data_IF_682773244144
#
_entry.id   IF_682773244144
#
_cell.length_a   1.000
_cell.length_b   1.000
_cell.length_c   1.000
_cell.angle_alpha   90.00
_cell.angle_beta   90.00
_cell.angle_gamma   90.00
#
_symmetry.space_group_name_H-M   'P 1'
#
loop_
_entity.id
_entity.type
_entity.pdbx_description
1 polymer ?
#
# COMPACT_ATOMS: atom_id res chain seq x y z
N UNK A 1 -22.69 -32.12 -4.16
CA UNK A 1 -21.41 -31.12 -5.31
C UNK A 1 -22.80 -30.02 -5.32
N UNK A 2 -23.10 -28.87 -4.84
CA UNK A 2 -23.53 -28.00 -5.14
C UNK A 2 -23.84 -27.36 -6.63
N UNK A 3 -24.07 -26.56 -6.85
CA UNK A 3 -24.98 -26.27 -8.58
C UNK A 3 -23.59 -24.88 -8.75
N UNK A 4 -23.50 -24.47 -8.02
CA UNK A 4 -21.73 -23.36 -8.36
C UNK A 4 -20.71 -24.04 -8.84
N UNK A 5 -20.58 -25.18 -9.22
CA UNK A 5 -19.31 -26.01 -9.50
C UNK A 5 -19.85 -26.20 -11.46
N UNK A 6 -20.93 -25.56 -11.86
CA UNK A 6 -21.01 -26.00 -13.37
C UNK A 6 -21.00 -24.33 -14.29
N UNK A 7 -20.98 -23.37 -13.54
CA UNK A 7 -20.97 -21.74 -14.03
C UNK A 7 -19.21 -21.28 -14.27
N UNK A 8 -18.34 -22.13 -14.15
CA UNK A 8 -17.24 -21.65 -13.96
C UNK A 8 -16.50 -21.71 -15.48
N UNK A 9 -16.98 -22.44 -16.44
CA UNK A 9 -17.13 -23.03 -17.53
C UNK A 9 -16.64 -21.79 -18.95
N UNK A 10 -17.65 -20.67 -18.51
CA UNK A 10 -18.29 -19.88 -19.27
C UNK A 10 -17.43 -18.27 -19.37
N UNK A 11 -16.38 -18.07 -18.76
CA UNK A 11 -15.97 -16.73 -18.72
C UNK A 11 -14.04 -17.18 -19.11
N UNK A 12 -14.36 -17.35 -20.98
CA UNK A 12 -13.19 -17.13 -21.57
C UNK A 12 -12.53 -15.74 -21.23
N UNK A 13 -11.37 -15.92 -21.14
CA UNK A 13 -10.49 -14.45 -21.21
C UNK A 13 -10.99 -13.73 -22.23
N UNK A 14 -11.33 -12.73 -22.31
CA UNK A 14 -12.47 -11.46 -23.71
C UNK A 14 -10.73 -11.38 -23.79
N UNK A 15 -10.49 -11.67 -25.09
CA UNK A 15 -9.00 -11.21 -25.43
C UNK A 15 -8.61 -9.77 -26.03
N UNK A 16 -7.76 -8.90 -25.17
CA UNK A 16 -7.67 -7.62 -24.99
C UNK A 16 -8.64 -6.70 -25.69
N UNK A 17 -8.54 -6.99 -27.13
CA UNK A 17 -9.09 -6.24 -27.92
C UNK A 17 -10.74 -6.19 -28.11
N UNK A 18 -11.35 -6.77 -27.52
CA UNK A 18 -12.95 -6.61 -26.94
C UNK A 18 -13.39 -5.18 -25.56
N UNK A 19 -12.18 -5.32 -24.60
CA UNK A 19 -12.02 -4.90 -23.32
C UNK A 19 -11.81 -3.37 -24.06
N UNK A 20 -10.79 -3.38 -24.96
CA UNK A 20 -10.47 -1.68 -25.56
C UNK A 20 -10.89 -1.35 -26.31
N UNK A 21 -11.92 -2.51 -27.64
CA UNK A 21 -13.01 -1.51 -28.59
C UNK A 21 -14.23 -1.24 -27.60
N UNK A 22 -14.12 0.40 -28.37
CA UNK A 22 -15.40 1.57 -28.13
C UNK A 22 -16.48 1.35 -29.06
N UNK A 23 -17.70 0.84 -28.87
CA UNK A 23 -18.82 0.59 -29.63
C UNK A 23 -19.27 1.32 -29.85
N UNK A 24 -19.80 2.68 -29.33
CA UNK A 24 -20.57 3.90 -29.23
C UNK A 24 -20.09 4.96 -28.74
N UNK A 25 -21.11 6.16 -28.65
CA UNK A 25 -20.61 7.11 -27.84
C UNK A 25 -20.72 7.44 -26.64
N UNK A 26 -21.37 6.76 -26.01
CA UNK A 26 -22.03 6.66 -24.75
C UNK A 26 -20.37 5.49 -24.07
N UNK A 27 -20.16 4.94 -24.26
CA UNK A 27 -18.78 3.96 -24.27
C UNK A 27 -17.37 5.10 -24.32
N UNK A 28 -17.35 5.70 -25.40
CA UNK A 28 -16.47 6.83 -25.60
C UNK A 28 -16.44 8.28 -24.38
N UNK A 29 -17.63 8.44 -23.99
CA UNK A 29 -17.97 9.78 -22.70
C UNK A 29 -17.09 8.93 -21.69
N UNK A 30 -17.31 7.77 -21.74
CA UNK A 30 -17.59 6.78 -20.33
C UNK A 30 -16.30 6.86 -20.14
N UNK A 31 -15.08 5.87 -20.95
CA UNK A 31 -13.48 6.10 -21.06
C UNK A 31 -12.97 7.71 -20.99
N UNK A 32 -13.57 8.47 -21.51
CA UNK A 32 -12.86 10.00 -21.65
C UNK A 32 -13.09 10.35 -20.15
N UNK A 33 -14.27 10.41 -19.62
CA UNK A 33 -14.46 10.59 -17.99
C UNK A 33 -13.59 9.89 -17.02
N UNK A 34 -13.39 8.71 -17.51
CA UNK A 34 -12.80 7.19 -16.30
C UNK A 34 -11.21 8.24 -17.00
N UNK A 35 -10.44 8.49 -17.76
CA UNK A 35 -9.42 9.23 -18.10
C UNK A 35 -9.08 10.39 -17.31
N UNK A 36 -10.20 11.33 -17.12
CA UNK A 36 -10.17 12.72 -16.33
C UNK A 36 -10.39 12.30 -14.79
N UNK A 37 -11.53 11.17 -14.52
CA UNK A 37 -11.75 11.77 -13.42
C UNK A 37 -10.80 10.57 -12.27
N UNK A 38 -10.58 9.14 -12.96
CA UNK A 38 -10.02 8.26 -11.94
C UNK A 38 -7.99 8.44 -12.05
N UNK A 39 -7.89 8.67 -13.65
CA UNK A 39 -6.48 8.45 -14.02
C UNK A 39 -6.59 6.80 -14.54
N UNK A 40 -7.20 6.37 -14.88
CA UNK A 40 -7.38 5.09 -15.28
C UNK A 40 -8.20 4.82 -16.73
N UNK A 41 -8.53 3.61 -17.48
CA UNK A 41 -9.44 3.52 -18.55
C UNK A 41 -10.83 2.47 -17.67
N UNK A 42 -11.56 3.48 -17.53
CA UNK A 42 -12.78 3.25 -16.53
C UNK A 42 -13.89 2.19 -17.20
N UNK A 43 -13.83 2.40 -18.45
CA UNK A 43 -14.55 1.84 -19.70
C UNK A 43 -14.05 0.09 -19.79
N UNK A 44 -12.44 -0.05 -20.31
CA UNK A 44 -11.80 -0.91 -19.27
C UNK A 44 -12.48 -1.76 -18.53
N UNK A 45 -12.00 -1.02 -17.47
CA UNK A 45 -12.47 -1.85 -16.13
C UNK A 45 -13.81 -2.14 -16.21
N UNK A 46 -14.93 -1.01 -16.56
CA UNK A 46 -16.41 -1.73 -16.46
C UNK A 46 -16.93 -2.76 -17.38
N UNK A 47 -16.05 -2.98 -18.46
CA UNK A 47 -15.83 -4.27 -19.00
C UNK A 47 -15.18 -5.67 -18.85
N UNK A 48 -14.43 -5.62 -17.79
CA UNK A 48 -14.03 -6.51 -17.06
C UNK A 48 -14.69 -7.27 -16.09
N UNK A 49 -15.64 -6.38 -15.48
CA UNK A 49 -17.16 -6.97 -14.95
C UNK A 49 -16.33 -6.67 -13.04
N UNK A 50 -17.35 -7.24 -12.25
CA UNK A 50 -17.02 -7.36 -10.81
C UNK A 50 -16.15 -8.42 -10.23
N UNK A 51 -15.80 -9.59 -11.12
CA UNK A 51 -15.37 -10.95 -11.28
C UNK A 51 -14.12 -10.90 -12.17
N UNK A 52 -12.83 -10.78 -11.90
CA UNK A 52 -11.77 -11.83 -12.48
C UNK A 52 -10.95 -12.54 -12.16
N UNK A 53 -11.51 -13.95 -12.92
CA UNK A 53 -11.39 -15.54 -11.72
C UNK A 53 -10.21 -15.79 -12.14
N UNK A 54 -9.60 -15.15 -13.05
CA UNK A 54 -8.25 -15.57 -13.85
C UNK A 54 -7.30 -14.31 -13.62
N UNK A 55 -6.14 -14.67 -12.77
CA UNK A 55 -5.04 -13.55 -13.04
C UNK A 55 -3.68 -14.80 -13.22
N UNK A 56 -2.82 -13.81 -14.05
CA UNK A 56 -1.43 -14.75 -14.31
C UNK A 56 -0.96 -14.48 -12.49
N UNK A 57 -0.36 -16.21 -12.22
CA UNK A 57 0.56 -16.55 -10.87
C UNK A 57 1.68 -15.86 -11.30
N UNK A 58 1.74 -14.53 -10.21
CA UNK A 58 3.12 -13.84 -10.44
C UNK A 58 4.38 -14.44 -9.67
N UNK A 59 3.92 -15.53 -8.97
CA UNK A 59 5.21 -15.66 -7.38
C UNK A 59 6.56 -16.13 -8.48
N UNK A 60 7.22 -16.26 -7.74
CA UNK A 60 8.34 -17.50 -8.17
C UNK A 60 7.62 -18.89 -8.07
N UNK A 61 8.22 -19.71 -9.00
CA UNK A 61 7.85 -20.83 -9.06
C UNK A 61 8.31 -21.67 -7.79
N UNK A 62 9.51 -21.34 -6.74
CA UNK A 62 9.39 -21.74 -5.68
C UNK A 62 8.85 -21.62 -4.77
N UNK A 63 8.12 -20.42 -5.03
CA UNK A 63 6.66 -20.25 -3.61
C UNK A 63 5.54 -20.92 -3.86
N UNK A 64 5.48 -22.16 -4.52
CA UNK A 64 4.51 -22.47 -4.83
C UNK A 64 4.76 -23.91 -4.19
N UNK A 65 5.96 -24.59 -3.48
CA UNK A 65 6.17 -25.32 -2.81
C UNK A 65 5.89 -25.02 -1.62
N UNK A 66 5.76 -23.68 -0.92
CA UNK A 66 5.72 -23.18 0.66
C UNK A 66 4.55 -23.66 0.67
N UNK A 67 4.76 -24.23 2.29
CA UNK A 67 3.20 -24.25 2.53
C UNK A 67 2.76 -23.63 4.09
N UNK A 68 1.89 -23.28 4.33
CA UNK A 68 1.30 -22.59 5.73
C UNK A 68 0.59 -23.10 6.17
N UNK A 69 0.52 -23.02 7.73
CA UNK A 69 -0.50 -24.07 8.43
C UNK A 69 -1.25 -22.74 9.23
N UNK A 70 -2.25 -22.64 7.76
CA UNK A 70 -3.34 -21.44 8.10
C UNK A 70 -4.06 -21.21 9.55
N UNK A 71 -4.73 -22.12 10.21
CA UNK A 71 -4.98 -22.65 11.71
C UNK A 71 -4.47 -21.36 12.88
N UNK A 72 -3.09 -21.38 12.35
CA UNK A 72 -1.55 -21.17 13.25
C UNK A 72 -1.52 -20.09 13.10
N UNK A 73 -2.13 -19.24 11.90
CA UNK A 73 -1.62 -17.86 11.40
C UNK A 73 -2.71 -16.58 12.15
N UNK A 74 -2.24 -15.36 13.06
CA UNK A 74 -3.26 -14.39 13.22
C UNK A 74 -3.77 -14.13 11.94
N UNK A 75 -5.64 -13.71 12.24
CA UNK A 75 -6.83 -13.27 11.64
C UNK A 75 -6.33 -11.70 11.56
N UNK A 76 -6.75 -11.21 10.48
CA UNK A 76 -6.86 -9.88 9.72
C UNK A 76 -7.91 -9.05 9.71
N UNK A 77 -7.89 -7.87 10.16
CA UNK A 77 -8.85 -6.71 9.45
C UNK A 77 -8.10 -5.88 8.45
N UNK A 78 -8.68 -6.05 7.05
CA UNK A 78 -8.29 -5.16 6.00
C UNK A 78 -8.90 -4.21 5.95
N UNK A 79 -8.06 -2.48 5.84
CA UNK A 79 -8.49 -1.46 5.76
C UNK A 79 -8.41 -1.01 4.34
N UNK A 80 -9.55 -0.45 3.62
CA UNK A 80 -9.06 -0.05 2.34
C UNK A 80 -10.16 1.10 1.88
N UNK A 81 -9.24 2.35 2.42
CA UNK A 81 -9.69 3.84 2.06
C UNK A 81 -10.23 4.10 0.74
N UNK A 82 -10.95 4.93 0.18
CA UNK A 82 -11.41 5.25 -0.56
C UNK A 82 -11.94 6.66 -0.61
N UNK A 83 -11.33 7.70 -2.01
CA UNK A 83 -12.59 8.96 -2.21
C UNK A 83 -12.45 8.64 -3.79
N UNK A 84 -14.10 8.95 -4.08
CA UNK A 84 -14.01 9.08 -5.37
C UNK A 84 -13.69 7.71 -6.31
N UNK A 85 -13.41 6.55 -5.74
CA UNK A 85 -13.21 5.61 -6.07
C UNK A 85 -14.10 4.52 -7.35
N UNK A 86 -13.58 4.62 -8.67
CA UNK A 86 -14.58 3.66 -9.04
C UNK A 86 -15.17 2.47 -8.92
N UNK A 87 -16.22 2.46 -9.13
CA UNK A 87 -17.16 1.11 -8.62
C UNK A 87 -16.70 -0.31 -9.17
N UNK A 88 -16.26 0.01 -10.09
CA UNK A 88 -16.02 -1.61 -11.00
C UNK A 88 -14.78 -1.92 -10.41
N UNK A 89 -13.96 -1.27 -10.26
CA UNK A 89 -12.41 -1.41 -9.21
C UNK A 89 -12.89 -1.74 -8.07
N UNK A 90 -13.40 -1.02 -7.03
CA UNK A 90 -13.67 -1.55 -5.73
C UNK A 90 -14.38 -2.61 -5.24
N UNK A 91 -15.42 -2.92 -6.33
CA UNK A 91 -16.23 -4.26 -6.57
C UNK A 91 -15.28 -5.52 -6.33
N UNK A 92 -14.26 -5.06 -7.96
CA UNK A 92 -13.83 -6.21 -8.25
C UNK A 92 -12.29 -7.06 -7.58
N UNK A 93 -12.04 -5.61 -6.95
CA UNK A 93 -11.05 -5.69 -5.64
C UNK A 93 -11.56 -6.30 -4.13
N UNK A 94 -12.69 -6.09 -3.80
CA UNK A 94 -13.54 -7.10 -2.40
C UNK A 94 -14.07 -8.26 -3.15
N UNK A 95 -14.12 -8.74 -4.62
CA UNK A 95 -14.50 -10.06 -5.01
C UNK A 95 -13.18 -10.52 -4.92
N UNK A 96 -12.13 -10.31 -5.69
CA UNK A 96 -10.60 -10.64 -5.21
C UNK A 96 -10.01 -10.95 -3.93
N UNK A 97 -10.51 -10.35 -2.96
CA UNK A 97 -9.91 -10.61 -1.73
C UNK A 97 -10.75 -11.57 -1.31
N UNK A 98 -12.16 -11.98 -1.40
CA UNK A 98 -13.29 -12.76 -0.90
C UNK A 98 -12.53 -14.25 -1.70
N UNK A 99 -12.32 -14.23 -2.97
CA UNK A 99 -12.15 -15.38 -3.51
C UNK A 99 -10.69 -16.04 -3.03
N UNK A 100 -9.60 -15.35 -3.04
CA UNK A 100 -8.11 -15.49 -2.91
C UNK A 100 -7.81 -15.62 -1.09
N UNK A 101 -8.57 -15.26 -0.14
CA UNK A 101 -8.08 -14.85 0.97
C UNK A 101 -8.64 -16.28 2.06
N UNK A 102 -7.96 -17.19 2.48
CA UNK A 102 -8.64 -17.95 3.44
C UNK A 102 -9.73 -17.42 4.26
N UNK A 103 -10.90 -17.86 4.38
CA UNK A 103 -11.71 -17.31 5.26
C UNK A 103 -12.15 -17.55 6.82
N UNK A 104 -10.49 -18.12 7.23
CA UNK A 104 -10.04 -18.45 8.72
C UNK A 104 -9.50 -17.33 9.35
N UNK A 105 -8.87 -16.71 8.25
CA UNK A 105 -7.84 -15.55 7.99
C UNK A 105 -8.47 -14.33 8.39
N UNK A 106 -9.40 -14.03 7.14
CA UNK A 106 -10.32 -13.20 7.19
C UNK A 106 -11.24 -12.54 8.40
N UNK A 107 -10.97 -11.75 9.17
CA UNK A 107 -12.10 -11.62 10.11
C UNK A 107 -12.91 -10.65 9.57
N UNK A 108 -12.80 -9.38 9.09
CA UNK A 108 -13.34 -8.39 8.07
C UNK A 108 -12.75 -7.36 7.25
N UNK A 109 -13.59 -6.76 6.46
CA UNK A 109 -12.86 -6.13 5.31
C UNK A 109 -13.70 -4.38 5.50
N UNK A 110 -13.16 -3.35 6.33
CA UNK A 110 -13.31 -1.75 6.14
C UNK A 110 -13.19 -1.21 5.46
N UNK A 111 -14.17 -0.73 4.58
CA UNK A 111 -14.06 0.28 3.65
C UNK A 111 -14.48 1.49 4.28
N UNK A 112 -13.42 2.34 4.05
CA UNK A 112 -13.32 3.59 4.38
C UNK A 112 -14.09 4.76 3.72
N UNK A 113 -14.73 5.69 3.72
CA UNK A 113 -15.02 6.48 2.73
C UNK A 113 -14.26 7.95 3.31
N UNK A 114 -13.36 8.39 2.84
CA UNK A 114 -13.01 9.40 2.87
C UNK A 114 -13.62 10.94 2.40
N UNK A 115 -15.02 10.53 2.49
CA UNK A 115 -16.00 11.80 2.04
C UNK A 115 -16.33 11.77 0.60
N UNK A 116 -16.32 10.31 -0.12
CA UNK A 116 -16.74 10.64 -1.79
C UNK A 116 -17.83 11.82 -1.77
N UNK A 117 -17.66 12.17 -3.16
CA UNK A 117 -18.87 13.01 -3.74
C UNK A 117 -20.20 12.37 -3.76
N UNK A 118 -20.16 11.09 -4.63
CA UNK A 118 -21.33 10.42 -5.10
C UNK A 118 -21.12 9.13 -4.18
N UNK A 119 -21.38 9.13 -2.74
CA UNK A 119 -21.20 8.55 -1.71
C UNK A 119 -22.66 7.70 -1.69
N UNK A 120 -22.55 6.53 -2.28
CA UNK A 120 -23.66 5.76 -2.90
C UNK A 120 -23.86 4.86 -1.42
N UNK A 121 -24.22 4.59 -0.39
CA UNK A 121 -24.41 3.89 0.73
C UNK A 121 -23.96 2.24 0.38
N UNK A 122 -23.15 1.94 -0.94
CA UNK A 122 -23.39 0.48 -1.08
C UNK A 122 -22.47 -0.09 -0.21
N UNK A 123 -21.49 0.17 0.33
CA UNK A 123 -20.59 -0.73 1.19
C UNK A 123 -20.05 -0.51 2.39
N UNK A 124 -20.63 0.87 3.34
CA UNK A 124 -19.23 1.13 4.46
C UNK A 124 -19.59 1.05 5.52
N UNK A 125 -18.59 0.29 6.32
CA UNK A 125 -18.22 0.21 7.70
C UNK A 125 -18.37 1.57 8.18
N UNK A 126 -17.45 2.53 7.53
CA UNK A 126 -17.70 4.39 8.41
C UNK A 126 -17.54 5.32 7.08
N UNK A 127 -18.04 6.32 7.52
CA UNK A 127 -17.68 7.56 6.95
C UNK A 127 -17.02 8.53 7.42
N UNK A 128 -15.52 9.12 7.41
CA UNK A 128 -15.04 9.74 7.74
C UNK A 128 -15.16 11.43 6.90
N UNK A 129 -15.20 12.55 7.72
CA UNK A 129 -15.03 13.62 7.20
C UNK A 129 -13.87 13.68 5.95
N UNK A 130 -13.56 14.75 5.18
CA UNK A 130 -12.59 14.82 4.16
C UNK A 130 -11.15 15.18 5.14
N UNK A 131 -10.57 13.94 5.61
CA UNK A 131 -9.51 13.85 6.80
C UNK A 131 -8.25 13.69 5.67
N UNK A 132 -8.59 13.09 4.28
CA UNK A 132 -6.94 12.15 3.95
C UNK A 132 -6.62 10.67 4.18
N UNK A 133 -5.95 10.28 2.86
CA UNK A 133 -5.53 8.92 3.14
C UNK A 133 -4.72 8.51 4.38
N UNK A 134 -4.38 9.44 5.38
CA UNK A 134 -3.48 9.24 6.72
C UNK A 134 -4.62 8.90 7.76
N UNK A 135 -5.03 10.24 7.94
CA UNK A 135 -6.10 9.81 8.94
C UNK A 135 -7.57 9.32 8.44
N UNK A 136 -7.78 8.82 7.39
CA UNK A 136 -8.74 7.81 7.01
C UNK A 136 -7.97 6.08 7.79
N UNK A 137 -6.25 6.09 7.28
CA UNK A 137 -5.86 4.65 7.64
C UNK A 137 -5.79 4.94 9.38
N UNK A 138 -5.88 6.07 10.31
CA UNK A 138 -5.78 5.55 11.49
C UNK A 138 -7.17 5.36 11.85
N UNK A 139 -8.21 6.14 11.66
CA UNK A 139 -9.58 5.48 11.67
C UNK A 139 -9.91 3.95 11.39
N UNK A 140 -9.66 3.85 10.09
CA UNK A 140 -10.13 2.25 10.15
C UNK A 140 -8.86 1.41 10.96
N UNK A 141 -7.71 1.42 11.50
CA UNK A 141 -6.94 1.38 12.04
C UNK A 141 -7.70 1.25 13.54
N UNK A 142 -8.02 2.14 14.01
CA UNK A 142 -9.21 2.19 15.56
C UNK A 142 -10.26 1.16 15.38
N UNK A 143 -10.93 0.94 14.62
CA UNK A 143 -12.31 0.29 14.52
C UNK A 143 -12.27 -1.17 13.93
N UNK A 144 -10.76 -1.72 13.77
CA UNK A 144 -10.28 -2.77 13.34
C UNK A 144 -10.31 -3.90 14.61
N UNK A 145 -10.94 -4.93 14.13
CA UNK A 145 -10.84 -5.49 15.78
C UNK A 145 -10.17 -6.88 15.70
N UNK A 146 -9.39 -6.92 14.34
CA UNK A 146 -8.33 -8.58 14.17
C UNK A 146 -7.16 -7.88 14.71
N UNK A 147 -6.45 -9.26 15.16
CA UNK A 147 -5.23 -9.13 15.26
C UNK A 147 -3.97 -8.24 14.02
N UNK A 148 -3.89 -8.57 13.33
CA UNK A 148 -2.96 -7.75 12.01
C UNK A 148 -3.84 -7.03 11.13
N UNK A 149 -3.26 -5.76 10.88
CA UNK A 149 -3.84 -4.86 9.89
C UNK A 149 -3.55 -5.21 8.99
N UNK A 150 -4.26 -4.85 7.97
CA UNK A 150 -3.98 -4.88 6.27
C UNK A 150 -4.06 -3.78 5.48
N UNK A 151 -3.48 -2.72 5.60
CA UNK A 151 -3.76 -1.28 4.44
C UNK A 151 -3.53 -1.93 2.72
N UNK A 152 -4.83 -1.25 2.03
CA UNK A 152 -4.69 -2.14 0.73
C UNK A 152 -5.44 -0.36 0.39
N UNK A 153 -4.70 0.11 -1.10
CA UNK A 153 -5.62 0.53 -1.73
C UNK A 153 -6.63 0.30 -2.55
N UNK A 154 -7.25 1.07 -2.60
CA UNK A 154 -9.01 0.99 -3.00
C UNK A 154 -8.76 0.70 -4.64
N UNK A 155 -7.32 0.56 -5.24
CA UNK A 155 -7.30 0.01 -6.77
C UNK A 155 -6.15 -1.14 -6.96
N UNK A 156 -6.52 -2.15 -6.13
CA UNK A 156 -5.93 -3.35 -6.11
C UNK A 156 -6.39 -4.79 -6.51
N UNK A 157 -5.90 -5.40 -7.24
CA UNK A 157 -5.83 -7.28 -7.10
C UNK A 157 -5.10 -8.30 -6.60
N UNK A 158 -5.39 -8.72 -5.76
CA UNK A 158 -4.55 -9.64 -4.58
C UNK A 158 -4.35 -10.84 -5.46
N UNK A 159 -3.51 -11.51 -5.57
CA UNK A 159 -3.20 -12.93 -6.04
C UNK A 159 -3.39 -14.10 -5.34
N UNK A 160 -3.23 -15.16 -6.10
CA UNK A 160 -3.39 -16.61 -5.17
C UNK A 160 -1.79 -16.58 -3.78
N UNK A 161 -2.38 -16.81 -2.50
CA UNK A 161 -1.46 -17.27 -1.42
C UNK A 161 -1.18 -15.96 -1.13
N UNK A 162 -1.48 -14.52 -1.13
CA UNK A 162 -1.15 -13.39 -0.69
C UNK A 162 -0.90 -13.19 0.11
N UNK A 163 -1.64 -13.78 1.17
CA UNK A 163 -1.77 -13.31 2.41
C UNK A 163 -1.20 -13.91 3.68
N UNK A 164 -0.69 -15.50 3.09
CA UNK A 164 0.11 -16.24 4.41
C UNK A 164 1.49 -16.03 4.50
N UNK A 165 2.39 -15.63 3.61
CA UNK A 165 3.83 -15.39 3.12
C UNK A 165 3.79 -13.51 4.63
N UNK A 166 2.36 -13.07 4.49
CA UNK A 166 3.34 -11.85 5.62
C UNK A 166 3.08 -12.33 6.63
N UNK A 167 1.86 -13.02 6.86
CA UNK A 167 1.44 -13.61 8.30
C UNK A 167 2.17 -14.01 9.26
N UNK A 168 2.87 -15.16 8.81
CA UNK A 168 3.98 -16.05 8.84
C UNK A 168 5.08 -15.23 9.86
N UNK A 169 5.41 -13.95 8.46
CA UNK A 169 6.50 -13.28 9.71
C UNK A 169 6.10 -12.60 10.63
N UNK A 170 4.90 -11.60 10.92
CA UNK A 170 4.36 -10.95 11.86
C UNK A 170 4.25 -11.98 12.80
N UNK A 171 3.94 -13.00 12.71
CA UNK A 171 3.85 -14.51 14.08
C UNK A 171 4.79 -14.56 14.75
N UNK A 172 6.22 -14.12 14.12
CA UNK A 172 7.33 -14.45 14.40
C UNK A 172 7.79 -13.11 15.20
N UNK A 173 7.80 -12.15 14.93
CA UNK A 173 8.39 -10.58 15.39
C UNK A 173 7.72 -9.48 14.86
N UNK A 174 8.21 -8.38 15.62
CA UNK A 174 7.74 -7.20 15.34
C UNK A 174 7.66 -6.43 14.27
N UNK A 175 7.65 -7.19 12.98
CA UNK A 175 8.04 -6.50 11.88
C UNK A 175 6.67 -5.87 10.98
N UNK A 176 6.98 -4.67 10.15
CA UNK A 176 5.76 -4.37 9.32
C UNK A 176 6.26 -5.02 7.45
N UNK A 177 5.17 -5.37 7.19
CA UNK A 177 5.33 -6.19 5.88
C UNK A 177 4.63 -5.89 4.64
N UNK A 178 5.07 -5.80 3.42
CA UNK A 178 4.79 -5.48 2.16
C UNK A 178 4.77 -6.53 1.22
N UNK A 179 3.57 -6.62 0.31
CA UNK A 179 3.91 -7.71 -0.62
C UNK A 179 4.94 -7.23 -1.61
N UNK A 180 5.25 -7.94 -2.66
CA UNK A 180 5.55 -6.98 -4.18
C UNK A 180 4.89 -6.77 -4.71
N UNK A 181 4.51 -5.26 -5.44
CA UNK A 181 3.64 -4.43 -5.83
C UNK A 181 3.53 -4.63 -7.05
N UNK A 182 2.62 -5.76 -8.00
CA UNK A 182 2.73 -6.19 -9.02
C UNK A 182 1.69 -4.67 -10.12
N UNK A 183 2.26 -4.97 -11.43
CA UNK A 183 1.59 -3.76 -11.72
C UNK A 183 0.25 -4.38 -12.60
N UNK A 184 -0.49 -3.18 -12.53
CA UNK A 184 -1.81 -3.43 -13.38
C UNK A 184 -1.98 -2.30 -13.94
N UNK A 185 -1.72 -2.28 -15.58
CA UNK A 185 -1.93 -0.84 -16.31
C UNK A 185 -3.19 -0.39 -15.96
N UNK A 186 -3.38 1.00 -16.01
CA UNK A 186 -4.30 1.90 -15.70
C UNK A 186 -5.06 2.07 -17.50
N UNK A 187 -4.33 1.36 -18.57
CA UNK A 187 -5.20 1.68 -19.88
C UNK A 187 -6.11 0.49 -20.06
N UNK A 188 -5.27 -0.96 -20.14
CA UNK A 188 -5.36 -1.79 -20.31
C UNK A 188 -5.98 -3.36 -19.10
N UNK A 189 -5.90 -2.67 -17.89
CA UNK A 189 -5.93 -3.70 -17.17
C UNK A 189 -5.33 -4.82 -16.98
N UNK A 190 -3.66 -5.36 -17.69
CA UNK A 190 -3.59 -6.40 -17.91
C UNK A 190 -2.72 -6.37 -16.57
N UNK A 191 -2.86 -7.21 -15.68
CA UNK A 191 -2.19 -7.41 -14.51
C UNK A 191 -0.78 -8.31 -15.30
N UNK A 192 0.28 -7.83 -14.60
CA UNK A 192 2.02 -8.15 -14.81
C UNK A 192 2.76 -8.17 -13.83
N UNK A 193 3.79 -8.97 -13.57
CA UNK A 193 4.56 -9.34 -12.24
C UNK A 193 5.63 -8.03 -12.95
N UNK A 194 6.15 -7.36 -10.89
CA UNK A 194 6.60 -7.11 -10.94
C UNK A 194 8.12 -7.37 -10.37
N UNK A 195 9.29 -7.05 -10.86
CA UNK A 195 10.60 -7.45 -10.26
C UNK A 195 10.56 -7.10 -8.56
N UNK A 196 11.37 -7.93 -8.03
CA UNK A 196 11.55 -8.38 -6.56
C UNK A 196 12.65 -6.95 -6.38
N UNK A 197 12.52 -5.87 -5.69
CA UNK A 197 13.52 -5.02 -5.17
C UNK A 197 13.26 -4.08 -3.32
N UNK A 198 13.58 -3.43 -3.30
CA UNK A 198 13.76 -2.93 -2.12
C UNK A 198 12.81 -1.84 -2.04
N UNK A 199 12.19 -1.07 -1.01
CA UNK A 199 12.00 0.58 -0.82
C UNK A 199 12.98 1.17 -0.10
N UNK A 200 12.92 2.52 -0.78
CA UNK A 200 14.02 3.40 -0.11
C UNK A 200 13.92 4.79 -0.75
N UNK A 201 14.32 5.96 -0.53
CA UNK A 201 14.37 7.36 -1.00
C UNK A 201 15.83 7.81 -0.97
N UNK A 202 15.64 9.11 -1.45
CA UNK A 202 16.73 10.38 -1.66
C UNK A 202 16.76 11.37 -0.50
N UNK A 203 17.61 12.51 -0.89
CA UNK A 203 17.46 13.45 0.21
C UNK A 203 16.56 14.23 0.28
N UNK A 204 15.45 13.97 -0.76
CA UNK A 204 14.57 14.88 -0.54
C UNK A 204 12.90 14.15 -0.43
N UNK A 205 13.79 12.95 0.32
CA UNK A 205 12.26 12.34 0.83
C UNK A 205 11.44 11.79 -0.11
N UNK A 206 12.03 10.89 -1.42
CA UNK A 206 10.88 10.87 -2.65
C UNK A 206 11.28 9.09 -2.45
N UNK A 207 10.15 8.49 -2.43
CA UNK A 207 10.10 6.96 -2.49
C UNK A 207 10.52 6.99 -3.59
N UNK A 208 11.71 5.71 -3.53
CA UNK A 208 12.73 5.07 -4.83
C UNK A 208 12.38 3.60 -4.73
N UNK A 209 12.19 3.05 -5.88
CA UNK A 209 12.43 1.47 -5.87
C UNK A 209 14.30 0.82 -6.31
N UNK A 210 14.64 -0.07 -5.26
CA UNK A 210 15.99 0.08 -5.16
C UNK A 210 16.05 -1.76 -5.95
N UNK A 211 16.42 -1.55 -7.39
CA UNK A 211 17.02 -3.08 -7.66
C UNK A 211 17.85 -3.44 -6.78
N UNK A 212 17.79 -5.06 -7.19
CA UNK A 212 19.09 -5.92 -6.87
C UNK A 212 19.88 -6.21 -8.19
N UNK A 213 20.76 -6.53 -7.98
CA UNK A 213 21.97 -7.13 -9.16
C UNK A 213 21.20 -8.46 -9.28
N UNK A 214 21.38 -9.27 -10.70
CA UNK A 214 21.38 -10.53 -11.20
C UNK A 214 22.08 -11.57 -10.00
N UNK A 215 22.73 -10.81 -9.17
CA UNK A 215 23.89 -12.07 -8.23
C UNK A 215 22.95 -12.02 -6.85
N UNK A 216 22.02 -11.49 -6.69
CA UNK A 216 21.19 -11.62 -5.08
C UNK A 216 19.84 -12.53 -5.27
N UNK A 217 19.91 -13.19 -6.56
CA UNK A 217 18.81 -13.94 -6.86
C UNK A 217 19.37 -14.84 -7.67
N UNK A 218 21.20 -15.93 -7.41
CA UNK A 218 21.62 -16.34 -7.36
C UNK A 218 21.09 -17.43 -6.03
N UNK A 219 21.16 -16.69 -5.24
CA UNK A 219 20.76 -17.46 -4.29
C UNK A 219 18.76 -17.72 -4.34
N UNK A 220 18.30 -19.09 -4.52
CA UNK A 220 17.21 -19.38 -4.75
C UNK A 220 16.15 -18.93 -3.53
N UNK A 221 16.69 -18.83 -2.18
CA UNK A 221 15.95 -18.50 -0.99
C UNK A 221 15.57 -17.02 -0.82
N UNK A 222 16.22 -16.02 -1.57
CA UNK A 222 16.34 -14.90 -1.79
C UNK A 222 14.81 -13.91 -2.64
N UNK A 223 14.52 -15.64 -3.27
CA UNK A 223 13.27 -15.12 -3.96
C UNK A 223 11.77 -15.69 -3.52
N UNK A 224 12.10 -16.01 -2.63
CA UNK A 224 11.01 -16.84 -1.77
C UNK A 224 11.10 -16.12 0.34
N UNK A 225 11.89 -16.09 0.35
CA UNK A 225 12.02 -15.27 2.07
C UNK A 225 12.06 -13.93 1.68
N UNK A 226 11.12 -13.46 2.87
CA UNK A 226 11.04 -12.20 3.21
C UNK A 226 12.93 -11.32 3.30
N UNK A 227 13.18 -9.82 2.85
CA UNK A 227 13.98 -9.82 3.20
C UNK A 227 13.67 -8.35 3.55
N UNK A 228 14.60 -7.63 4.38
CA UNK A 228 14.74 -5.89 4.69
C UNK A 228 14.02 -5.13 3.91
N UNK A 229 13.88 -3.76 3.69
CA UNK A 229 14.04 -3.01 3.01
C UNK A 229 14.20 -1.48 3.60
N UNK A 230 14.60 -0.77 3.74
CA UNK A 230 14.62 0.85 4.14
C UNK A 230 13.17 1.53 4.43
N UNK A 231 12.79 1.48 3.21
CA UNK A 231 11.01 1.84 3.81
C UNK A 231 10.05 1.36 2.77
N UNK A 232 9.10 1.28 2.50
CA UNK A 232 7.83 0.51 2.25
C UNK A 232 7.04 1.62 1.17
N UNK A 233 6.51 1.30 0.36
CA UNK A 233 5.69 2.07 -0.88
C UNK A 233 4.41 2.93 0.42
N UNK A 234 3.82 2.06 1.14
CA UNK A 234 2.96 2.65 2.45
C UNK A 234 1.68 2.26 1.83
N UNK A 235 1.62 1.85 0.51
CA UNK A 235 -0.28 1.47 -0.32
C UNK A 235 -0.67 0.32 0.31
N UNK A 236 0.43 -0.55 1.04
CA UNK A 236 0.09 -1.83 1.16
C UNK A 236 1.02 -2.51 1.93
N UNK A 237 0.54 -2.31 3.10
CA UNK A 237 1.52 -3.14 4.21
C UNK A 237 0.61 -3.85 5.19
N UNK A 238 1.16 -4.88 5.46
CA UNK A 238 0.91 -5.44 7.03
C UNK A 238 1.23 -5.14 8.25
N UNK A 239 0.64 -5.04 9.44
CA UNK A 239 0.99 -5.05 10.46
C UNK A 239 0.59 -5.66 11.70
N UNK A 240 1.07 -6.26 13.20
CA UNK A 240 0.28 -6.22 13.73
C UNK A 240 -0.53 -5.39 14.68
N UNK A 241 -1.83 -5.25 15.04
CA UNK A 241 -2.59 -4.11 15.78
C UNK A 241 -1.79 -3.56 16.80
N UNK A 242 -1.41 -4.44 17.89
CA UNK A 242 -0.98 -3.88 18.81
C UNK A 242 0.15 -2.75 18.78
N UNK A 243 1.37 -3.99 17.65
CA UNK A 243 2.83 -3.55 17.64
C UNK A 243 2.25 -1.68 16.23
N UNK A 244 1.31 -1.72 15.98
CA UNK A 244 0.73 -0.21 15.13
C UNK A 244 0.63 0.55 15.87
N UNK A 245 -0.41 0.63 17.64
CA UNK A 245 -0.61 1.52 18.32
C UNK A 245 0.31 1.90 18.63
N UNK A 246 1.36 0.99 19.43
CA UNK A 246 2.62 0.95 20.02
C UNK A 246 3.98 2.13 19.55
N UNK A 247 3.89 1.99 18.27
CA UNK A 247 4.54 2.54 17.12
C UNK A 247 3.93 4.05 17.35
N UNK A 248 2.88 3.98 17.55
CA UNK A 248 2.18 5.86 17.33
C UNK A 248 1.13 5.88 16.50
N UNK A 249 0.80 4.94 15.85
CA UNK A 249 -0.28 5.26 14.31
C UNK A 249 0.66 5.74 13.21
N UNK A 250 -0.25 6.11 12.09
CA UNK A 250 0.51 7.29 11.65
C UNK A 250 0.58 8.71 12.11
N UNK A 251 1.38 9.63 11.30
CA UNK A 251 1.21 10.73 12.66
C UNK A 251 0.07 11.50 11.93
N UNK A 252 -0.63 12.02 12.92
CA UNK A 252 -2.13 12.16 12.13
C UNK A 252 -2.02 14.01 12.21
N UNK A 253 -0.53 14.23 12.48
CA UNK A 253 -0.41 16.08 11.74
C UNK A 253 -0.04 15.95 10.57
N UNK A 254 -0.44 14.82 9.74
CA UNK A 254 0.19 14.94 8.16
C UNK A 254 -1.26 14.97 7.52
N UNK A 255 -0.96 15.81 6.44
CA UNK A 255 -2.54 16.34 5.73
C UNK A 255 -2.67 15.28 4.51
N UNK A 256 -3.47 15.08 3.73
CA UNK A 256 -3.80 14.08 2.59
C UNK A 256 -3.32 12.95 2.46
N UNK A 257 -2.20 13.00 1.60
CA UNK A 257 -1.32 12.34 1.20
C UNK A 257 0.05 12.72 0.86
N UNK A 258 1.30 12.30 1.35
CA UNK A 258 2.61 12.32 1.05
C UNK A 258 3.25 11.75 2.30
N UNK A 259 4.32 11.82 1.83
CA UNK A 259 5.38 11.13 2.78
C UNK A 259 5.17 10.20 4.49
N UNK A 260 4.10 9.68 4.67
CA UNK A 260 3.41 8.96 5.55
C UNK A 260 4.14 7.85 5.64
N UNK A 261 4.40 7.01 4.26
CA UNK A 261 5.19 6.03 4.32
C UNK A 261 6.57 6.29 4.47
N UNK A 262 7.51 7.00 3.95
CA UNK A 262 8.63 7.56 4.67
C UNK A 262 8.97 7.36 5.96
N UNK A 263 8.01 8.35 6.90
CA UNK A 263 8.24 8.74 7.95
C UNK A 263 7.79 7.59 8.86
N UNK A 264 6.56 6.85 8.60
CA UNK A 264 6.44 5.36 9.34
C UNK A 264 7.62 4.01 9.20
N UNK A 265 8.47 4.52 7.73
CA UNK A 265 9.23 3.12 7.95
C UNK A 265 10.88 3.90 8.53
N UNK A 266 11.11 5.08 8.79
CA UNK A 266 12.38 5.51 9.55
C UNK A 266 11.78 5.30 10.95
N UNK A 267 10.63 5.52 11.50
CA UNK A 267 10.33 5.22 13.06
C UNK A 267 10.08 3.72 13.04
N UNK A 268 9.79 2.53 12.44
CA UNK A 268 9.80 1.48 12.64
C UNK A 268 11.24 0.81 12.64
N UNK A 269 11.63 1.37 12.18
CA UNK A 269 12.92 0.96 12.00
C UNK A 269 14.13 1.16 13.58
N UNK A 270 14.18 3.13 13.61
CA UNK A 270 14.32 3.80 14.81
C UNK A 270 13.94 3.39 16.12
N UNK A 271 12.49 2.96 15.83
CA UNK A 271 11.78 2.46 17.63
C UNK A 271 12.23 0.98 17.83
N UNK A 272 12.77 -0.10 17.21
CA UNK A 272 13.05 -1.13 17.54
C UNK A 272 12.33 -2.57 16.51
N UNK A 273 11.63 -1.82 15.42
CA UNK A 273 11.16 -2.76 14.50
C UNK A 273 11.73 -3.23 13.60
N UNK A 274 11.43 -3.97 12.55
CA UNK A 274 12.03 -3.88 10.77
C UNK A 274 10.53 -3.76 9.70
N UNK A 275 11.20 -3.50 9.31
CA UNK A 275 10.20 -3.64 7.15
C UNK A 275 10.81 -4.65 6.74
N UNK A 276 9.74 -5.44 5.97
CA UNK A 276 10.41 -6.45 5.01
C UNK A 276 9.35 -6.40 3.87
N UNK A 277 9.89 -7.06 2.33
CA UNK A 277 9.08 -6.95 1.34
C UNK A 277 8.61 -8.91 1.52
N UNK A 278 7.96 -9.38 1.35
CA UNK A 278 7.50 -10.72 1.46
C UNK A 278 7.63 -10.95 -0.31
N UNK A 279 8.41 -12.04 -0.89
CA UNK A 279 8.15 -12.15 -2.63
C UNK A 279 7.12 -12.92 -3.03
N UNK A 280 6.85 -13.93 -2.17
CA UNK A 280 5.66 -14.99 -2.85
C UNK A 280 4.75 -14.17 -1.93
N UNK A 281 4.32 -13.21 -1.74
CA UNK A 281 2.69 -12.48 -1.26
C UNK A 281 2.96 -11.35 -2.64
N UNK A 282 2.02 -11.76 -3.64
CA UNK A 282 1.62 -10.74 -5.03
C UNK A 282 0.60 -9.74 -4.73
N UNK A 283 0.65 -8.66 -5.12
CA UNK A 283 -0.30 -7.60 -4.98
C UNK A 283 -0.15 -6.63 -6.00
N UNK A 284 -1.60 -7.00 -7.08
CA UNK A 284 -1.34 -6.02 -8.44
C UNK A 284 -2.05 -4.18 -7.36
N UNK A 285 -1.40 -3.49 -8.35
CA UNK A 285 -1.92 -2.11 -8.34
C UNK A 285 -1.85 -1.21 -9.53
N UNK A 286 -3.11 -0.65 -9.52
CA UNK A 286 -3.80 0.36 -10.87
C UNK A 286 -2.47 1.65 -10.80
N UNK A 287 -1.03 1.55 -11.03
CA UNK A 287 -0.22 2.73 -11.41
C UNK A 287 -0.69 3.45 -12.34
N UNK A 288 -1.75 4.63 -11.54
CA UNK A 288 -2.41 5.60 -12.38
C UNK A 288 -1.50 6.78 -13.36
N UNK A 289 -1.94 7.16 -14.34
CA UNK A 289 -1.49 8.07 -14.83
C UNK A 289 -0.80 9.85 -14.20
N UNK A 290 -1.68 9.66 -13.17
CA UNK A 290 -1.91 11.41 -12.14
C UNK A 290 -2.66 10.92 -11.29
N UNK A 291 -2.99 12.06 -10.20
CA UNK A 291 -3.44 11.71 -9.24
C UNK A 291 -4.72 12.45 -9.30
N UNK A 292 -5.87 11.67 -9.33
CA UNK A 292 -7.60 12.20 -10.19
C UNK A 292 -8.05 13.17 -8.41
N UNK A 293 -7.31 13.28 -7.43
CA UNK A 293 -8.44 14.22 -6.24
C UNK A 293 -7.67 15.34 -5.53
N UNK A 294 -8.04 16.54 -6.10
CA UNK A 294 -7.81 17.50 -5.74
C UNK A 294 -7.16 17.56 -4.07
N UNK A 295 -5.75 18.84 -3.56
CA UNK A 295 -5.75 18.85 -2.42
C UNK A 295 -6.84 20.12 -1.90
N UNK A 296 -7.40 20.19 -0.76
CA UNK A 296 -8.28 20.94 -0.16
C UNK A 296 -7.19 22.43 -0.21
N UNK A 297 -7.72 23.61 -0.78
CA UNK A 297 -6.89 25.23 -0.92
C UNK A 297 -5.61 24.94 -1.99
N UNK A 298 -5.05 24.01 -2.45
CA UNK A 298 -4.01 23.97 -2.89
C UNK A 298 -2.93 23.92 -2.19
N UNK A 299 -3.39 23.53 -0.89
CA UNK A 299 -1.41 23.32 0.02
C UNK A 299 -0.42 22.11 -0.34
N UNK A 300 0.65 22.54 -0.57
CA UNK A 300 1.54 21.66 -0.65
C UNK A 300 1.25 20.25 0.63
N UNK A 301 0.53 19.66 0.77
CA UNK A 301 0.68 18.70 2.01
C UNK A 301 1.69 17.94 1.60
N UNK A 302 2.42 17.43 0.66
CA UNK A 302 3.31 16.63 0.53
C UNK A 302 4.61 17.29 1.48
N UNK A 303 5.12 18.54 1.11
CA UNK A 303 6.19 19.25 1.12
C UNK A 303 5.92 19.91 3.00
N UNK A 304 4.76 19.57 3.35
CA UNK A 304 4.61 20.16 4.75
C UNK A 304 4.42 18.11 5.45
N UNK A 305 4.11 17.18 5.05
CA UNK A 305 4.44 16.36 5.63
C UNK A 305 5.84 16.10 5.72
N UNK A 306 6.56 16.52 4.69
CA UNK A 306 8.10 15.69 4.26
C UNK A 306 8.79 16.97 5.79
N UNK A 307 8.44 17.73 5.88
CA UNK A 307 9.08 18.68 7.18
C UNK A 307 9.01 18.48 8.30
N UNK A 308 7.69 17.81 8.56
CA UNK A 308 7.50 17.34 9.74
C UNK A 308 8.20 15.49 9.78
N UNK A 309 8.88 15.03 9.29
CA UNK A 309 9.49 14.29 8.96
C UNK A 309 10.93 14.53 9.34
N UNK A 310 11.28 15.86 8.74
CA UNK A 310 12.53 16.29 8.30
C UNK A 310 12.84 16.65 10.37
N UNK A 311 12.34 17.58 10.66
CA UNK A 311 12.38 18.06 11.75
C UNK A 311 12.24 17.02 13.25
N UNK A 312 11.41 15.97 13.00
CA UNK A 312 11.47 14.64 14.24
C UNK A 312 12.07 13.67 13.92
N UNK A 313 12.93 13.63 12.94
CA UNK A 313 13.16 11.91 12.32
C UNK A 313 14.62 11.99 12.00
N UNK A 314 15.05 13.11 11.45
CA UNK A 314 16.44 13.30 10.44
C UNK A 314 17.59 13.96 11.50
N UNK A 315 16.98 14.40 12.87
CA UNK A 315 18.61 14.85 13.69
C UNK A 315 19.35 16.16 12.89
N UNK A 316 20.75 15.76 12.91
CA UNK A 316 21.49 16.73 12.33
C UNK A 316 21.91 16.41 10.94
N UNK A 317 21.24 15.51 9.74
CA UNK A 317 20.86 15.22 8.56
C UNK A 317 19.71 15.47 8.18
N UNK A 318 19.06 16.58 8.93
CA UNK A 318 18.14 17.95 8.08
C UNK A 318 18.73 18.83 7.40
N UNK A 319 20.21 18.86 7.69
CA UNK A 319 20.62 20.04 6.79
C UNK A 319 20.70 19.59 5.67
N UNK A 320 20.73 18.21 5.11
CA UNK A 320 21.01 17.26 3.64
C UNK A 320 19.92 17.73 2.74
N UNK A 321 18.38 17.98 3.49
CA UNK A 321 17.34 18.21 3.13
C UNK A 321 17.13 19.18 3.00
N UNK A 322 17.52 20.04 3.56
CA UNK A 322 17.44 22.38 3.55
C UNK A 322 18.26 22.72 2.97
N UNK A 323 19.33 21.96 2.51
CA UNK A 323 20.42 22.41 1.07
C UNK A 323 19.70 22.13 0.42
N UNK A 324 18.87 21.51 -0.40
CA UNK A 324 17.54 21.26 -1.55
C UNK A 324 16.79 21.82 -0.96
N UNK A 325 15.72 22.38 -0.22
CA UNK A 325 14.87 23.45 0.24
C UNK A 325 15.10 24.56 1.01
N UNK A 326 15.74 25.20 0.94
CA UNK A 326 16.26 26.27 1.88
C UNK A 326 14.86 27.37 2.75
N UNK A 327 14.00 26.73 1.72
CA UNK A 327 12.62 27.77 2.33
C UNK A 327 11.87 26.95 3.30
N UNK A 328 11.94 25.87 3.14
CA UNK A 328 11.44 24.78 3.73
C UNK A 328 11.61 24.84 5.58
N UNK A 329 12.60 25.38 6.55
CA UNK A 329 12.99 25.40 7.56
C UNK A 329 12.03 26.62 8.35
N UNK A 330 11.25 27.44 7.33
CA UNK A 330 10.16 28.12 7.56
C UNK A 330 8.87 28.12 7.69
N UNK A 331 8.63 27.04 6.93
CA UNK A 331 7.15 26.10 6.52
C UNK A 331 6.47 26.05 8.28
N UNK A 332 5.30 26.70 8.40
CA UNK A 332 4.55 26.25 9.28
C UNK A 332 4.02 24.73 9.36
N UNK A 333 4.33 23.40 9.96
CA UNK A 333 3.75 22.06 10.04
C UNK A 333 2.83 22.36 11.07
N UNK A 334 2.64 22.88 11.95
CA UNK A 334 2.06 23.04 13.19
C UNK A 334 2.95 22.37 14.40
N UNK A 335 1.99 21.57 15.49
CA UNK A 335 3.05 20.88 16.45
C UNK A 335 3.60 19.66 16.30
N UNK A 336 4.67 19.52 16.56
CA UNK A 336 5.18 18.01 16.77
C UNK A 336 5.28 17.52 18.30
N UNK A 337 4.85 18.24 19.10
CA UNK A 337 5.37 17.54 20.06
C UNK A 337 5.15 16.53 20.60
N UNK A 338 3.91 15.72 20.12
CA UNK A 338 3.54 14.65 20.11
C UNK A 338 4.40 12.93 19.75
N UNK A 339 4.83 13.75 18.50
CA UNK A 339 5.94 13.19 17.73
C UNK A 339 7.30 13.11 18.51
N UNK A 340 7.58 14.28 19.02
CA UNK A 340 8.92 14.04 19.97
C UNK A 340 8.59 13.57 20.91
N UNK A 341 7.46 13.39 21.76
CA UNK A 341 7.51 12.88 23.24
C UNK A 341 7.34 11.22 22.67
N UNK A 342 6.60 10.81 21.54
CA UNK A 342 6.78 9.69 21.00
C UNK A 342 7.66 8.90 20.79
N UNK A 343 8.98 9.27 20.34
CA UNK A 343 10.04 8.92 19.94
C UNK A 343 11.21 9.03 21.30
N UNK A 344 10.72 9.62 22.40
CA UNK A 344 11.58 9.93 23.29
C UNK A 344 10.80 9.20 24.79
N UNK A 345 9.67 8.41 24.43
CA UNK A 345 9.07 7.22 25.20
C UNK A 345 9.55 5.75 24.69
N UNK A 346 9.91 5.94 23.38
CA UNK A 346 10.01 4.72 22.84
C UNK A 346 11.66 4.34 22.92
N UNK A 347 12.35 5.29 23.18
CA UNK A 347 13.84 5.12 23.25
C UNK A 347 14.08 5.27 22.17
N UNK A 348 13.53 5.58 21.08
CA UNK A 348 14.26 5.56 19.36
C UNK A 348 15.78 6.14 19.25
N UNK A 349 16.45 4.90 18.47
CA UNK A 349 17.66 5.24 17.77
C UNK A 349 17.62 6.37 17.39
N UNK A 350 18.80 6.91 16.97
CA UNK A 350 19.40 8.20 16.03
C UNK A 350 19.25 7.88 14.86
N UNK A 351 19.31 8.79 13.34
CA UNK A 351 19.11 8.98 12.17
C UNK A 351 20.70 8.35 11.55
N UNK A 352 21.79 9.06 12.62
CA UNK A 352 23.01 8.49 12.35
C UNK A 352 23.15 6.48 12.05
N UNK A 353 22.29 6.28 13.33
CA UNK A 353 22.30 4.73 13.19
C UNK A 353 21.39 4.23 12.34
N UNK A 354 20.27 4.72 12.13
CA UNK A 354 19.41 4.08 10.79
C UNK A 354 20.67 4.18 9.50
N UNK A 355 20.97 5.33 8.99
CA UNK A 355 21.94 5.32 8.32
C UNK A 355 23.01 4.18 7.96
N UNK A 356 23.85 3.91 8.99
CA UNK A 356 24.59 3.17 9.36
C UNK A 356 23.99 1.59 9.14
N UNK A 357 23.30 1.15 9.81
CA UNK A 357 22.60 -0.26 9.74
C UNK A 357 21.93 -0.29 8.87
N UNK A 358 21.03 0.76 8.64
CA UNK A 358 19.44 0.23 7.66
C UNK A 358 19.43 0.28 5.93
N UNK A 359 20.13 2.05 5.74
CA UNK A 359 20.25 2.94 4.47
C UNK A 359 21.59 3.24 4.09
N UNK A 360 22.88 2.56 4.69
CA UNK A 360 24.22 2.76 4.19
C UNK A 360 23.97 3.55 2.50
N UNK A 361 23.91 3.08 1.63
CA UNK A 361 23.42 3.48 0.30
C UNK A 361 22.83 5.34 0.08
N UNK A 362 22.12 5.83 1.63
CA UNK A 362 21.76 7.25 1.09
C UNK A 362 22.62 8.02 1.44
N UNK A 363 23.51 7.03 2.80
CA UNK A 363 24.59 7.87 3.82
C UNK A 363 25.84 8.40 2.75
N UNK A 364 25.72 7.49 1.51
CA UNK A 364 26.71 6.82 0.56
C UNK A 364 27.07 8.33 -0.85
N UNK A 365 25.62 8.61 -0.81
CA UNK A 365 24.70 10.17 -1.86
C UNK A 365 25.04 11.52 -0.79
N UNK A 366 25.45 11.77 0.10
CA UNK A 366 26.13 12.91 0.84
C UNK A 366 26.89 13.42 -0.26
#
# INVERSE_FOLDING_TARGET
MSAWTRSSEHYKIFPSHFLLRVQNHNEFKRRDRGSTHHGFDLLVSDKLGPHRYALPDTRHPLCLNETYDVDRLPNVSLIINYYNEALSVLIRMVNGILQRTPGVLLHEILLIDDSSNNGRELFFHGRVKREGLIRARIFGAREAVGQVLVFLDSHCEVNVGWLEPLLVRIAEDATVLSPVVDHISPSTFDYSASVICRGGFDWLLNFQWLYFSSDFFKVPTNSVNSFRTPAVSGGLLAVNKKFFHQLGEFDSGMDIWGAENIEFSIRVWLCGGSLEIAPCSRVGHVFRAYRPYSVPKGANTAEKNTVRIVRVWLDEYAKNFFAYKPLAPKFDVGNLQERIDLRKRLRCRDFKWYLGQVFPELAASE
#
